data_IF_140291148033
#
_entry.id   IF_140291148033
#
_cell.length_a   1.000
_cell.length_b   1.000
_cell.length_c   1.000
_cell.angle_alpha   90.00
_cell.angle_beta   90.00
_cell.angle_gamma   90.00
#
_symmetry.space_group_name_H-M   'P 1'
#
loop_
_entity.id
_entity.type
_entity.pdbx_description
1 polymer ?
#
# COMPACT_ATOMS: atom_id res chain seq x y z
N UNK A 1 -13.93 -1.79 20.75
CA UNK A 1 -15.53 -2.50 21.21
C UNK A 1 -16.52 -3.13 20.52
N UNK A 2 -16.71 -4.47 20.44
CA UNK A 2 -17.33 -5.19 19.87
C UNK A 2 -18.40 -4.65 19.05
N UNK A 3 -19.90 -5.55 18.64
CA UNK A 3 -21.10 -4.93 18.29
C UNK A 3 -21.77 -4.74 19.05
N UNK A 4 -21.84 -4.91 20.53
CA UNK A 4 -22.86 -4.62 21.73
C UNK A 4 -21.67 -4.20 22.92
N UNK A 5 -21.21 -3.11 21.74
CA UNK A 5 -20.56 -1.96 23.04
C UNK A 5 -19.43 -2.29 24.02
N UNK A 6 -19.17 -3.73 23.80
CA UNK A 6 -18.31 -4.12 25.06
C UNK A 6 -16.71 -4.30 24.62
N UNK A 7 -15.85 -3.56 25.79
CA UNK A 7 -14.35 -3.18 25.50
C UNK A 7 -14.07 -4.69 25.32
N UNK A 8 -13.22 -4.71 24.37
CA UNK A 8 -12.79 -6.01 24.02
C UNK A 8 -11.23 -6.25 24.10
N UNK A 9 -10.90 -4.82 23.63
CA UNK A 9 -9.75 -4.13 24.08
C UNK A 9 -9.19 -3.14 25.20
N UNK A 10 -8.69 -3.81 26.17
CA UNK A 10 -8.24 -2.96 27.29
C UNK A 10 -7.93 -1.22 26.84
N UNK A 11 -8.17 -0.31 27.30
CA UNK A 11 -7.91 1.05 27.22
C UNK A 11 -6.54 1.55 27.41
N UNK A 12 -5.36 0.21 27.44
CA UNK A 12 -4.29 0.55 28.06
C UNK A 12 -2.91 1.39 27.23
N UNK A 13 -3.51 1.06 26.18
CA UNK A 13 -2.33 1.66 24.60
C UNK A 13 -2.36 3.13 24.47
N UNK A 14 -1.51 3.29 23.95
CA UNK A 14 -1.69 5.49 23.24
C UNK A 14 -2.40 5.72 21.84
N UNK A 15 -2.30 4.39 21.40
CA UNK A 15 -2.62 4.07 19.85
C UNK A 15 -3.51 3.20 19.48
N UNK A 16 -4.04 2.82 19.04
CA UNK A 16 -4.65 1.58 18.19
C UNK A 16 -4.59 1.80 16.55
N UNK A 17 -4.25 0.95 15.54
CA UNK A 17 -4.86 1.00 14.33
C UNK A 17 -5.91 0.17 14.17
N UNK A 18 -6.70 0.37 12.44
CA UNK A 18 -7.73 -0.77 12.91
C UNK A 18 -7.07 -1.89 12.26
N UNK A 19 -8.29 -2.68 12.16
CA UNK A 19 -7.88 -3.89 12.37
C UNK A 19 -7.56 -4.51 10.94
N UNK A 20 -6.42 -5.17 10.54
CA UNK A 20 -6.54 -5.50 9.04
C UNK A 20 -6.17 -7.22 9.60
N UNK A 21 -6.64 -8.05 9.12
CA UNK A 21 -6.80 -9.84 8.81
C UNK A 21 -6.94 -9.77 10.18
N UNK A 22 -7.77 -9.63 11.16
CA UNK A 22 -7.79 -9.45 12.64
C UNK A 22 -6.58 -9.44 13.22
N UNK A 23 -5.52 -8.73 12.89
CA UNK A 23 -4.18 -7.68 13.84
C UNK A 23 -4.51 -6.53 13.58
N UNK A 24 -4.43 -6.12 14.55
CA UNK A 24 -3.86 -4.49 14.90
C UNK A 24 -2.44 -4.04 15.35
N UNK A 25 -2.00 -2.85 14.85
CA UNK A 25 -1.13 -1.91 15.59
C UNK A 25 -1.02 -1.90 16.88
N UNK A 26 -0.61 -1.50 17.73
CA UNK A 26 -1.00 -0.83 19.04
C UNK A 26 0.68 -0.16 19.40
N UNK A 27 -0.09 1.07 20.09
CA UNK A 27 1.22 1.88 20.49
C UNK A 27 1.11 1.70 21.93
N UNK A 28 2.38 1.94 22.74
CA UNK A 28 2.37 2.12 24.20
C UNK A 28 3.89 2.63 23.95
N UNK A 29 4.26 4.02 24.88
CA UNK A 29 5.26 4.35 25.74
C UNK A 29 6.41 4.65 24.34
N UNK A 30 5.94 4.78 23.16
CA UNK A 30 6.08 5.35 21.90
C UNK A 30 7.07 3.86 21.39
N UNK A 31 6.73 2.89 22.32
CA UNK A 31 6.86 1.74 21.61
C UNK A 31 5.37 1.53 20.39
N UNK A 32 6.01 -0.12 19.67
CA UNK A 32 4.66 -0.45 18.66
C UNK A 32 4.77 -2.06 18.61
N UNK A 33 3.47 -2.56 18.88
CA UNK A 33 3.48 -3.84 18.52
C UNK A 33 2.04 -4.85 18.23
N UNK A 34 2.26 -5.70 17.96
CA UNK A 34 0.50 -6.28 17.55
C UNK A 34 -0.27 -6.62 18.51
N UNK A 35 -1.60 -6.52 18.23
CA UNK A 35 -2.80 -7.99 19.00
C UNK A 35 -3.54 -8.05 18.08
N UNK A 36 -4.33 -9.12 18.55
CA UNK A 36 -5.26 -9.74 17.62
C UNK A 36 -7.22 -9.10 18.14
N UNK A 37 -8.00 -9.79 17.40
CA UNK A 37 -9.34 -9.24 17.63
C UNK A 37 -9.86 -9.61 19.07
N UNK A 38 -9.10 -10.50 19.95
CA UNK A 38 -9.45 -10.52 21.60
C UNK A 38 -8.96 -9.31 22.17
N UNK A 39 -7.36 -8.94 21.68
CA UNK A 39 -6.60 -7.89 22.58
C UNK A 39 -5.44 -8.99 23.30
N UNK A 40 -5.43 -9.64 22.52
CA UNK A 40 -3.97 -10.82 23.37
C UNK A 40 -2.87 -9.77 22.51
N UNK A 41 -1.52 -10.35 23.42
CA UNK A 41 -0.56 -9.47 22.12
C UNK A 41 0.05 -10.96 21.71
N UNK A 42 0.16 -10.61 20.28
CA UNK A 42 0.65 -11.33 19.05
C UNK A 42 2.33 -11.32 19.46
N UNK A 43 2.79 -9.75 19.00
CA UNK A 43 4.13 -9.49 18.80
C UNK A 43 4.54 -8.65 20.10
N UNK A 44 5.41 -8.52 20.44
CA UNK A 44 6.16 -7.27 21.45
C UNK A 44 5.53 -6.12 21.37
N UNK A 45 5.60 -5.41 22.11
CA UNK A 45 5.54 -4.03 21.71
C UNK A 45 7.25 -2.78 21.72
N UNK A 46 8.02 -3.29 21.25
CA UNK A 46 9.34 -3.22 21.52
C UNK A 46 9.85 -2.45 20.28
N UNK A 47 9.03 -2.53 19.44
CA UNK A 47 9.20 -1.84 17.72
C UNK A 47 9.31 -0.26 17.89
N UNK A 48 10.26 0.85 17.34
CA UNK A 48 9.85 1.96 17.21
C UNK A 48 9.37 1.87 16.30
N UNK A 49 8.81 1.30 15.22
CA UNK A 49 7.84 1.93 14.44
C UNK A 49 7.67 0.65 14.01
N UNK A 50 6.06 0.06 13.67
CA UNK A 50 5.56 -0.78 12.72
C UNK A 50 4.48 -0.71 11.61
N UNK A 51 4.45 -1.58 10.46
CA UNK A 51 3.77 -1.45 9.45
C UNK A 51 2.41 -2.65 9.72
N UNK A 52 1.99 -2.34 8.77
CA UNK A 52 0.62 -2.98 8.64
C UNK A 52 0.93 -4.49 8.15
N UNK A 53 0.56 -6.10 8.58
CA UNK A 53 0.93 -7.09 7.79
C UNK A 53 0.61 -6.84 6.25
N UNK A 54 1.26 -7.31 5.61
CA UNK A 54 0.78 -7.66 3.92
C UNK A 54 1.47 -8.89 3.29
N UNK A 55 0.77 -9.83 3.15
CA UNK A 55 1.73 -11.34 2.67
C UNK A 55 2.58 -11.85 3.92
N UNK A 56 1.56 -12.35 4.83
CA UNK A 56 2.35 -12.70 6.32
C UNK A 56 3.52 -11.88 6.25
N UNK A 57 3.70 -10.75 6.22
CA UNK A 57 5.13 -10.29 6.81
C UNK A 57 4.57 -8.75 6.99
N UNK A 58 5.42 -8.35 7.97
CA UNK A 58 5.30 -6.46 8.46
C UNK A 58 6.24 -6.30 8.56
N UNK A 59 6.87 -4.71 7.94
CA UNK A 59 8.22 -3.86 8.08
C UNK A 59 8.08 -3.18 9.88
N UNK A 60 9.00 -3.36 10.56
CA UNK A 60 9.17 -2.72 11.93
C UNK A 60 10.75 -2.51 11.39
N UNK A 61 10.95 -1.08 12.55
CA UNK A 61 12.79 -0.63 13.22
C UNK A 61 12.46 -1.32 14.81
N UNK A 62 14.05 -1.66 14.93
CA UNK A 62 13.84 -2.10 16.25
C UNK A 62 15.66 -1.41 16.01
N UNK A 63 16.24 -1.16 17.16
CA UNK A 63 17.11 -0.52 17.83
C UNK A 63 17.93 0.04 16.48
N UNK A 64 16.85 0.94 16.01
CA UNK A 64 17.54 2.14 14.72
C UNK A 64 17.25 0.92 13.24
N UNK A 65 17.25 -0.38 13.22
CA UNK A 65 17.21 -1.14 12.14
C UNK A 65 15.85 -1.58 11.61
N UNK A 66 15.65 -1.37 9.91
CA UNK A 66 14.75 -1.78 9.74
C UNK A 66 14.92 -3.34 9.54
N UNK A 67 14.01 -4.08 9.84
CA UNK A 67 13.73 -5.23 10.02
C UNK A 67 12.28 -5.76 9.74
N UNK A 68 12.53 -7.23 8.63
CA UNK A 68 11.17 -8.25 8.32
C UNK A 68 10.82 -8.62 9.17
N UNK A 69 9.28 -8.85 9.87
CA UNK A 69 8.94 -9.42 10.95
C UNK A 69 7.66 -10.58 9.95
N UNK A 70 7.94 -11.98 10.28
CA UNK A 70 7.08 -12.64 9.81
C UNK A 70 6.27 -13.23 10.44
N UNK A 71 4.96 -14.04 9.94
CA UNK A 71 3.57 -14.34 10.65
C UNK A 71 4.16 -15.17 11.94
N UNK A 72 5.61 -15.88 12.17
CA UNK A 72 5.92 -16.73 12.95
C UNK A 72 6.62 -15.94 14.02
N UNK A 73 6.66 -14.31 13.85
CA UNK A 73 7.15 -14.12 15.10
C UNK A 73 8.93 -13.35 14.84
N UNK A 74 9.47 -13.89 13.68
CA UNK A 74 10.43 -13.69 13.72
C UNK A 74 10.99 -12.35 12.67
N UNK A 75 12.07 -11.61 13.04
CA UNK A 75 13.03 -10.46 12.41
C UNK A 75 13.82 -10.80 11.69
N UNK A 76 13.74 -10.74 10.49
CA UNK A 76 14.98 -10.83 10.10
C UNK A 76 15.52 -8.91 9.57
N UNK A 77 17.13 -8.95 9.79
CA UNK A 77 17.58 -7.31 9.24
C UNK A 77 18.41 -7.90 7.65
N UNK A 78 18.13 -8.83 6.82
CA UNK A 78 18.96 -9.55 5.82
C UNK A 78 18.24 -8.70 4.68
N UNK A 79 18.99 -7.55 4.55
CA UNK A 79 18.44 -6.89 3.41
C UNK A 79 18.15 -7.58 1.79
N UNK A 80 19.03 -8.59 1.66
CA UNK A 80 18.71 -9.88 0.66
C UNK A 80 17.42 -10.28 1.01
N UNK A 81 16.78 -10.23 2.03
CA UNK A 81 15.44 -11.11 2.12
C UNK A 81 14.62 -9.73 1.98
N UNK A 82 14.71 -8.97 2.65
CA UNK A 82 14.15 -7.77 2.66
C UNK A 82 13.50 -7.02 1.29
N UNK A 83 14.39 -6.92 0.70
CA UNK A 83 14.49 -6.26 -0.80
C UNK A 83 13.43 -6.70 -1.55
N UNK A 84 12.92 -8.23 -1.28
CA UNK A 84 11.89 -9.32 -1.77
C UNK A 84 10.71 -8.64 -1.72
N UNK A 85 10.65 -7.98 -0.93
CA UNK A 85 8.97 -7.45 -0.53
C UNK A 85 8.66 -5.57 -0.55
N UNK A 86 7.60 -5.33 -1.02
CA UNK A 86 7.35 -4.04 -1.18
C UNK A 86 7.03 -3.07 0.38
N UNK A 87 8.21 -2.08 0.36
CA UNK A 87 7.57 -1.56 1.44
C UNK A 87 6.30 -0.37 1.18
N UNK A 88 5.59 0.18 2.47
CA UNK A 88 4.94 1.47 2.21
C UNK A 88 5.86 2.72 1.49
N UNK A 89 5.04 3.37 1.16
CA UNK A 89 5.83 4.85 0.48
C UNK A 89 6.28 5.20 1.53
N UNK A 90 5.36 5.31 2.40
CA UNK A 90 5.96 6.83 3.96
C UNK A 90 6.89 5.73 4.54
N UNK A 91 7.56 4.69 4.45
CA UNK A 91 8.31 4.01 4.77
C UNK A 91 10.14 4.45 4.24
N UNK A 92 10.53 4.97 3.06
CA UNK A 92 11.18 5.19 2.60
C UNK A 92 11.80 6.80 2.50
N UNK A 93 13.05 6.47 2.80
CA UNK A 93 13.79 7.78 2.73
C UNK A 93 12.98 8.41 1.32
N UNK A 94 13.61 8.31 0.17
CA UNK A 94 13.40 8.72 -1.02
C UNK A 94 12.40 7.38 -1.50
N UNK A 95 11.14 8.55 -1.88
CA UNK A 95 10.01 7.64 -2.59
C UNK A 95 10.65 7.44 -3.89
N UNK A 96 10.15 5.98 -5.02
CA UNK A 96 10.19 6.25 -5.94
C UNK A 96 9.45 6.83 -7.14
N UNK A 97 9.71 7.69 -8.06
CA UNK A 97 9.64 8.81 -8.87
C UNK A 97 9.23 8.13 -10.32
N UNK A 98 8.11 8.53 -10.53
CA UNK A 98 7.99 8.55 -12.11
C UNK A 98 8.36 9.01 -13.17
N UNK A 99 9.47 8.94 -13.82
CA UNK A 99 10.01 9.15 -15.25
C UNK A 99 9.52 8.51 -16.40
N UNK A 100 8.72 8.52 -16.71
CA UNK A 100 8.18 8.14 -18.10
C UNK A 100 7.47 9.20 -19.04
N UNK A 101 7.61 10.46 -18.51
CA UNK A 101 7.42 11.88 -19.23
C UNK A 101 8.28 12.76 -18.86
N UNK A 102 8.18 13.89 -19.59
CA UNK A 102 8.67 15.40 -19.23
C UNK A 102 8.33 15.73 -18.24
N UNK A 103 6.93 15.62 -18.08
CA UNK A 103 6.50 15.77 -16.94
C UNK A 103 6.92 15.35 -15.02
N UNK A 104 7.30 14.30 -15.39
CA UNK A 104 7.17 13.41 -14.09
C UNK A 104 5.76 13.39 -12.93
N UNK A 105 4.86 13.59 -13.62
CA UNK A 105 3.19 13.77 -13.36
C UNK A 105 2.77 11.96 -13.81
N UNK A 106 2.91 11.11 -13.08
CA UNK A 106 2.07 9.51 -12.90
C UNK A 106 0.79 10.22 -13.34
N UNK A 107 -0.29 10.68 -12.54
CA UNK A 107 -1.57 11.09 -12.82
C UNK A 107 -1.92 11.90 -13.98
N UNK A 108 -1.29 12.91 -14.20
CA UNK A 108 -1.25 13.19 -15.56
C UNK A 108 -0.72 11.98 -16.84
N UNK A 109 0.10 11.52 -16.88
CA UNK A 109 0.47 10.30 -17.70
C UNK A 109 -0.83 9.22 -18.04
N UNK A 110 -1.26 9.40 -16.85
CA UNK A 110 -2.70 7.88 -16.71
C UNK A 110 -3.62 8.61 -17.56
N UNK A 111 -3.99 9.52 -17.22
CA UNK A 111 -5.13 10.25 -17.59
C UNK A 111 -5.19 10.77 -19.39
N UNK A 112 -3.72 10.89 -19.88
CA UNK A 112 -3.26 11.37 -20.93
C UNK A 112 -3.57 9.66 -22.06
N UNK A 113 -2.93 8.76 -20.86
CA UNK A 113 -3.48 7.41 -21.80
C UNK A 113 -4.59 6.25 -21.60
N UNK A 114 -5.36 6.80 -20.14
CA UNK A 114 -6.64 6.02 -20.00
C UNK A 114 -7.72 5.80 -21.18
N UNK A 115 -7.79 4.88 -21.45
CA UNK A 115 -8.85 4.62 -23.04
C UNK A 115 -10.55 5.12 -22.22
N UNK A 116 -11.86 5.68 -22.40
CA UNK A 116 -13.08 5.38 -22.29
C UNK A 116 -13.19 4.03 -22.75
N UNK A 117 -13.91 2.89 -22.25
CA UNK A 117 -14.03 1.92 -22.65
C UNK A 117 -15.53 1.70 -23.41
N UNK A 118 -15.78 1.23 -24.17
CA UNK A 118 -16.94 1.67 -25.40
C UNK A 118 -18.27 0.82 -24.34
N UNK A 119 -18.27 0.26 -23.66
CA UNK A 119 -19.43 -0.47 -23.41
C UNK A 119 -19.95 0.44 -21.97
N UNK A 120 -19.12 0.99 -20.89
CA UNK A 120 -19.00 2.05 -20.14
C UNK A 120 -19.83 3.33 -20.84
N UNK A 121 -18.87 3.43 -21.66
CA UNK A 121 -19.49 4.65 -22.71
C UNK A 121 -21.02 4.81 -23.00
N UNK A 122 -21.46 3.79 -23.56
CA UNK A 122 -22.92 3.85 -24.09
C UNK A 122 -23.58 3.49 -22.90
N UNK A 123 -23.28 3.16 -21.93
CA UNK A 123 -24.65 3.02 -20.43
C UNK A 123 -24.23 4.36 -19.79
N UNK A 124 -23.36 5.64 -20.22
CA UNK A 124 -23.20 6.28 -19.10
C UNK A 124 -22.28 6.39 -18.21
N UNK A 125 -21.86 5.25 -17.57
CA UNK A 125 -21.12 5.06 -16.45
C UNK A 125 -19.86 6.10 -16.18
N UNK A 126 -20.00 6.19 -15.18
CA UNK A 126 -18.73 7.39 -14.77
C UNK A 126 -18.14 6.79 -13.36
N UNK A 127 -16.77 6.73 -12.87
CA UNK A 127 -16.55 6.48 -11.65
C UNK A 127 -15.35 6.54 -11.31
N UNK A 128 -14.69 6.28 -10.30
CA UNK A 128 -13.42 6.61 -10.13
C UNK A 128 -12.93 5.11 -9.20
N UNK A 129 -11.96 4.34 -9.74
CA UNK A 129 -10.75 3.15 -9.70
C UNK A 129 -9.73 3.07 -8.67
N UNK A 130 -9.62 2.64 -7.10
CA UNK A 130 -8.68 3.27 -6.60
C UNK A 130 -8.03 1.67 -7.21
N UNK A 131 -6.60 1.92 -7.71
CA UNK A 131 -5.48 0.80 -8.38
C UNK A 131 -4.02 0.86 -7.92
N UNK A 132 -3.67 -0.28 -6.86
CA UNK A 132 -3.15 -0.48 -6.39
C UNK A 132 -1.88 -1.12 -7.19
N UNK A 133 -0.13 -1.01 -7.18
CA UNK A 133 0.75 -1.64 -7.78
C UNK A 133 1.60 -0.97 -7.24
N UNK A 134 2.83 -1.95 -7.34
CA UNK A 134 4.29 -2.05 -6.88
C UNK A 134 5.26 -1.45 -8.24
N UNK A 135 6.23 -0.43 -7.40
CA UNK A 135 6.79 -0.32 -8.06
C UNK A 135 8.63 -1.09 -7.95
N UNK A 136 9.04 -1.47 -8.74
CA UNK A 136 10.25 -2.94 -8.52
C UNK A 136 11.34 -2.03 -8.26
N UNK A 137 12.20 -2.82 -8.09
CA UNK A 137 13.88 -2.55 -8.02
C UNK A 137 14.98 -1.85 -10.01
N UNK A 138 13.83 -2.31 -10.19
CA UNK A 138 14.25 -1.90 -11.87
C UNK A 138 13.43 -1.10 -12.10
N UNK A 139 12.95 -0.22 -11.61
CA UNK A 139 12.15 0.83 -11.85
C UNK A 139 10.41 0.39 -12.94
N UNK A 140 10.05 -1.35 -12.70
CA UNK A 140 9.01 -1.63 -13.53
C UNK A 140 7.38 -1.82 -12.75
N UNK A 141 6.79 -1.77 -12.99
CA UNK A 141 5.58 -1.64 -12.36
C UNK A 141 4.95 -3.07 -12.54
N UNK A 142 4.75 -3.44 -11.32
CA UNK A 142 4.00 -5.20 -10.91
C UNK A 142 2.88 -4.99 -10.30
N UNK A 143 2.34 -6.35 -9.79
CA UNK A 143 1.21 -6.29 -8.96
C UNK A 143 0.12 -5.69 -8.44
N UNK A 144 -0.41 -5.23 -9.74
CA UNK A 144 -1.16 -3.93 -10.91
C UNK A 144 -2.80 -4.93 -10.10
N UNK A 145 -3.65 -3.95 -9.05
CA UNK A 145 -5.02 -4.73 -9.03
C UNK A 145 -5.93 -3.42 -9.18
N UNK A 146 -6.90 -3.49 -8.98
CA UNK A 146 -8.27 -2.54 -8.43
C UNK A 146 -8.24 -3.24 -7.16
N UNK A 147 -8.76 -2.10 -5.87
CA UNK A 147 -8.83 -2.49 -4.80
C UNK A 147 -10.41 -1.90 -4.81
N UNK A 148 -11.00 -1.41 -5.38
CA UNK A 148 -12.46 -1.09 -5.17
C UNK A 148 -12.92 -0.58 -6.57
N UNK A 149 -14.07 -1.53 -6.89
CA UNK A 149 -14.91 -1.20 -8.17
C UNK A 149 -15.65 -0.50 -8.56
N UNK A 150 -15.83 0.26 -9.41
CA UNK A 150 -16.74 0.86 -10.16
C UNK A 150 -17.88 0.54 -11.05
N UNK A 151 -16.56 0.04 -12.03
CA UNK A 151 -17.39 -0.95 -12.77
C UNK A 151 -16.75 -1.61 -14.28
N UNK A 152 -17.06 -2.88 -14.12
CA UNK A 152 -15.77 -4.06 -14.85
C UNK A 152 -14.88 -3.70 -16.00
N UNK A 153 -15.32 -2.89 -16.97
CA UNK A 153 -15.01 -2.28 -17.75
C UNK A 153 -13.70 -1.36 -17.33
N UNK A 154 -14.72 0.07 -16.42
CA UNK A 154 -13.84 0.87 -16.26
C UNK A 154 -12.11 0.09 -15.14
N UNK A 155 -12.65 -0.78 -14.42
CA UNK A 155 -11.75 -1.60 -13.69
C UNK A 155 -10.54 -2.20 -14.46
N UNK A 156 -11.00 -2.68 -15.30
CA UNK A 156 -9.95 -3.45 -16.64
C UNK A 156 -8.95 -2.26 -16.84
N UNK A 157 -9.65 -1.01 -17.36
CA UNK A 157 -8.96 0.07 -18.25
C UNK A 157 -7.85 0.65 -17.10
N UNK A 158 -8.81 0.85 -15.99
CA UNK A 158 -7.84 1.50 -14.87
C UNK A 158 -6.74 0.71 -14.60
N UNK A 159 -6.50 -0.65 -14.62
CA UNK A 159 -5.03 -1.70 -14.04
C UNK A 159 -4.59 -1.75 -15.61
N UNK A 160 -5.64 -1.72 -16.65
CA UNK A 160 -4.64 -1.98 -17.95
C UNK A 160 -3.38 -0.39 -18.54
N UNK A 161 -3.91 0.73 -17.60
CA UNK A 161 -3.11 1.73 -18.15
C UNK A 161 -2.24 1.66 -17.35
N UNK A 162 -2.32 1.73 -15.54
CA UNK A 162 -1.51 1.50 -14.61
C UNK A 162 -0.45 0.37 -15.37
N UNK A 163 -0.55 -0.71 -15.37
CA UNK A 163 0.31 -1.65 -15.59
C UNK A 163 1.07 -1.39 -16.91
N UNK A 164 0.69 -0.39 -17.81
CA UNK A 164 1.45 0.15 -18.91
C UNK A 164 2.29 1.15 -18.52
N UNK A 165 2.52 1.67 -17.27
CA UNK A 165 3.45 2.75 -17.03
C UNK A 165 4.85 2.89 -17.44
N UNK A 166 5.54 3.75 -18.02
CA UNK A 166 7.09 3.89 -18.30
C UNK A 166 7.23 3.27 -17.00
N UNK A 167 9.31 4.12 -16.75
CA UNK A 167 9.85 3.67 -15.88
C UNK A 167 9.61 4.94 -14.75
N UNK A 168 10.01 4.34 -13.83
CA UNK A 168 10.48 4.79 -12.54
C UNK A 168 11.40 4.82 -12.18
N UNK A 169 12.16 5.63 -11.04
CA UNK A 169 13.07 5.17 -10.26
C UNK A 169 12.89 4.95 -9.46
N UNK A 170 13.21 3.77 -8.32
CA UNK A 170 13.09 3.20 -7.31
C UNK A 170 13.17 3.82 -6.50
N UNK A 171 12.47 3.73 -5.31
CA UNK A 171 12.38 4.26 -3.44
C UNK A 171 13.38 3.58 -3.81
N UNK A 172 14.62 4.54 -2.79
CA UNK A 172 15.75 4.46 -1.45
C UNK A 172 15.44 4.66 0.06
N UNK A 173 16.13 3.58 0.52
CA UNK A 173 16.54 3.88 1.84
C UNK A 173 18.36 4.15 2.39
N UNK A 174 18.96 5.32 2.55
CA UNK A 174 20.16 5.49 2.14
C UNK A 174 20.26 5.12 0.97
N UNK A 175 21.35 4.08 0.83
CA UNK A 175 21.38 3.54 -0.87
C UNK A 175 21.12 3.04 -1.54
N UNK A 176 20.01 1.97 -0.32
CA UNK A 176 19.23 0.80 -1.15
C UNK A 176 18.21 0.85 -1.87
N UNK A 177 18.01 0.57 -2.74
CA UNK A 177 17.16 0.40 -3.73
C UNK A 177 15.92 -0.67 -2.88
N UNK A 178 14.54 0.05 -2.62
CA UNK A 178 13.49 -1.17 -2.32
C UNK A 178 12.18 -0.94 -3.03
N UNK A 179 11.71 -2.20 -3.29
CA UNK A 179 10.25 -2.24 -3.91
C UNK A 179 9.60 -1.09 -2.60
N UNK A 180 8.51 -0.40 -4.08
CA UNK A 180 7.49 0.26 -2.96
C UNK A 180 5.91 -0.03 -3.47
N UNK A 181 5.10 0.33 -2.51
CA UNK A 181 3.64 -0.25 -3.02
C UNK A 181 2.96 1.46 -3.11
N UNK A 182 2.22 1.37 -4.33
CA UNK A 182 1.58 2.62 -4.29
C UNK A 182 -0.16 2.50 -4.31
N UNK A 183 -0.94 3.53 -4.09
CA UNK A 183 -2.22 3.29 -4.54
C UNK A 183 -2.48 4.86 -5.60
N UNK A 184 -3.36 4.63 -6.53
CA UNK A 184 -3.99 5.89 -7.17
C UNK A 184 -5.12 5.73 -7.51
N UNK A 185 -5.54 7.20 -7.48
CA UNK A 185 -6.96 7.37 -8.16
C UNK A 185 -6.72 7.15 -9.66
N UNK A 186 -7.92 6.21 -10.07
CA UNK A 186 -8.11 6.63 -11.97
C UNK A 186 -9.34 6.90 -12.06
N UNK A 187 -9.80 8.07 -12.35
CA UNK A 187 -11.10 8.60 -12.53
C UNK A 187 -11.65 8.56 -13.99
N UNK A 188 -12.99 8.39 -14.66
CA UNK A 188 -13.19 8.17 -15.54
C UNK A 188 -14.78 9.11 -15.10
N UNK A 189 -14.67 10.15 -16.01
CA UNK A 189 -15.93 11.45 -15.85
C UNK A 189 -16.73 11.32 -17.63
N UNK A 190 -17.61 11.15 -17.43
CA UNK A 190 -18.10 11.07 -19.01
C UNK A 190 -18.16 12.45 -19.24
N UNK A 191 -18.11 12.37 -20.27
CA UNK A 191 -18.44 14.37 -21.23
C UNK A 191 -20.31 14.76 -20.70
N UNK A 192 -19.82 15.67 -20.49
CA UNK A 192 -21.88 16.10 -20.21
C UNK A 192 -21.88 16.44 -21.21
N UNK A 193 -23.05 16.33 -21.83
CA UNK A 193 -24.04 16.43 -23.28
C UNK A 193 -23.84 17.80 -23.43
N UNK A 194 -22.86 18.59 -24.21
CA UNK A 194 -23.42 19.72 -24.65
C UNK A 194 -24.59 20.25 -25.38
#
# INVERSE_FOLDING_TARGET
VDKDMNIVVPCVYDAVSSFDNGIAIVSSEGRSGYIDQFGSVLYPIEYETASPFHQAHAFVVKDGLLGLLNIAGDVTFDYKIMKRFALPVEWVDTPARFIGDASGDFLLWVDNNKKYPEAARRMGVSGVVEVEFTVGLDGKVTDVKALTSANPDLDKEAVRVVSSSPAWEPARMGDLPFMTRFTVMVSFSFPAAR
#
